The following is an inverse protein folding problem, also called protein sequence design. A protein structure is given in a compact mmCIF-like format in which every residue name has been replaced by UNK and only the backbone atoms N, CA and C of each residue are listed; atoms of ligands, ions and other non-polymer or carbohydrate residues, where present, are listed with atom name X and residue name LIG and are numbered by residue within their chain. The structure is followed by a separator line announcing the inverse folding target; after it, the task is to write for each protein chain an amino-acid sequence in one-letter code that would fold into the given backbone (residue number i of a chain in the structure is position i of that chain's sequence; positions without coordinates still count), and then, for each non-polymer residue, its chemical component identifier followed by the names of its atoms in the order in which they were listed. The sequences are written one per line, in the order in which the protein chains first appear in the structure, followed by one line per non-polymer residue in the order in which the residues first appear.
data_IF_572992858700
#
_entry.id   IF_572992858700
#
_cell.length_a   1.000
_cell.length_b   1.000
_cell.length_c   1.000
_cell.angle_alpha   90.00
_cell.angle_beta   90.00
_cell.angle_gamma   90.00
#
_symmetry.space_group_name_H-M   'P 1'
#
loop_
_entity.id
_entity.type
_entity.pdbx_description
1 polymer ?
#
# COMPACT_ATOMS: atom_id res chain seq x y z
N UNK A 1 20.61 5.95 3.78
CA UNK A 1 19.45 6.85 3.90
C UNK A 1 18.28 6.02 4.17
N UNK A 2 17.66 6.53 5.06
CA UNK A 2 16.60 5.43 6.06
C UNK A 2 15.40 5.36 4.98
N UNK A 3 15.38 3.91 4.22
CA UNK A 3 14.44 3.68 3.35
C UNK A 3 13.16 3.02 3.61
N UNK A 4 13.10 2.77 4.91
CA UNK A 4 11.75 2.51 5.57
C UNK A 4 11.28 3.12 6.25
N UNK A 5 11.40 4.82 6.21
CA UNK A 5 11.11 5.64 7.20
C UNK A 5 11.11 5.34 8.70
N UNK A 6 12.46 4.78 9.37
CA UNK A 6 12.75 3.97 10.55
C UNK A 6 11.43 2.88 10.88
N UNK A 7 10.62 1.98 9.82
CA UNK A 7 10.33 0.92 10.34
C UNK A 7 11.45 -0.22 10.65
N UNK A 8 12.46 -0.45 9.59
CA UNK A 8 13.39 -1.39 9.92
C UNK A 8 13.87 -1.19 11.26
N UNK A 9 14.36 0.12 12.05
CA UNK A 9 14.49 0.06 13.75
C UNK A 9 13.74 -0.51 14.63
N UNK A 10 12.39 -0.34 13.86
CA UNK A 10 11.06 -0.45 14.88
C UNK A 10 10.12 -1.66 14.44
N UNK A 11 10.86 -2.47 13.41
CA UNK A 11 9.97 -3.50 13.04
C UNK A 11 9.65 -4.76 13.91
N UNK A 12 10.58 -5.18 15.11
CA UNK A 12 10.29 -6.57 16.32
C UNK A 12 8.78 -5.49 17.10
N UNK A 13 9.08 -4.17 16.92
CA UNK A 13 7.56 -3.92 17.95
C UNK A 13 6.49 -3.26 17.24
N UNK A 14 6.63 -3.36 15.49
CA UNK A 14 5.44 -3.24 14.99
C UNK A 14 4.95 -4.04 15.04
N UNK A 15 5.47 -5.53 14.56
CA UNK A 15 4.76 -6.61 14.44
C UNK A 15 4.45 -7.21 15.74
N UNK A 16 4.99 -6.59 17.11
CA UNK A 16 4.30 -7.47 17.83
C UNK A 16 3.13 -6.35 18.31
N UNK A 17 3.04 -5.07 18.38
CA UNK A 17 1.91 -4.05 18.77
C UNK A 17 0.92 -3.99 17.71
N UNK A 18 1.15 -3.99 16.33
CA UNK A 18 0.43 -3.63 15.64
C UNK A 18 -0.82 -4.48 15.64
N UNK A 19 -2.07 -3.82 15.11
CA UNK A 19 -3.91 -4.81 15.16
C UNK A 19 -3.82 -5.07 14.18
N UNK A 20 -3.59 -7.17 14.52
CA UNK A 20 -3.78 -7.88 13.69
C UNK A 20 -4.79 -7.80 12.48
N UNK A 21 -5.70 -7.30 12.73
CA UNK A 21 -6.91 -7.64 11.50
C UNK A 21 -7.32 -6.08 11.04
N UNK A 22 -6.84 -4.76 10.71
CA UNK A 22 -6.92 -3.57 10.67
C UNK A 22 -6.76 -3.63 9.35
N UNK A 23 -7.60 -3.12 8.44
CA UNK A 23 -8.03 -3.13 6.96
C UNK A 23 -7.43 -4.30 5.91
N UNK A 24 -8.11 -5.22 7.21
CA UNK A 24 -8.47 -7.09 6.30
C UNK A 24 -9.63 -6.87 5.49
N UNK A 25 -10.63 -6.12 6.16
CA UNK A 25 -12.17 -6.51 5.95
C UNK A 25 -12.31 -5.72 4.07
N UNK A 26 -11.71 -4.13 4.29
CA UNK A 26 -11.62 -3.86 3.30
C UNK A 26 -11.24 -4.24 2.42
N UNK A 27 -9.73 -4.81 2.52
CA UNK A 27 -9.00 -4.99 1.54
C UNK A 27 -9.35 -6.68 1.09
N UNK A 28 -10.03 -7.21 1.90
CA UNK A 28 -10.65 -8.41 1.66
C UNK A 28 -11.88 -8.44 0.57
N UNK A 29 -12.91 -7.38 0.65
CA UNK A 29 -13.91 -7.59 -0.16
C UNK A 29 -13.69 -6.40 -1.66
N UNK A 30 -12.31 -5.76 -1.45
CA UNK A 30 -11.89 -5.16 -2.91
C UNK A 30 -10.91 -6.35 -3.34
N UNK A 31 -10.66 -7.57 -2.53
CA UNK A 31 -9.34 -8.70 -2.99
C UNK A 31 -10.63 -9.40 -4.38
N UNK A 32 -11.41 -9.81 -3.50
CA UNK A 32 -12.69 -10.73 -3.94
C UNK A 32 -13.29 -9.61 -5.08
N UNK A 33 -13.50 -8.69 -5.67
CA UNK A 33 -13.73 -8.16 -6.97
C UNK A 33 -12.95 -8.42 -7.99
N UNK A 34 -11.81 -9.05 -8.02
CA UNK A 34 -10.96 -9.34 -9.05
C UNK A 34 -11.49 -11.01 -9.32
N UNK A 35 -11.05 -11.36 -10.64
CA UNK A 35 -10.92 -13.16 -10.80
C UNK A 35 -9.61 -13.70 -10.35
N UNK A 36 -9.97 -14.60 -9.80
CA UNK A 36 -9.45 -15.63 -9.41
C UNK A 36 -7.60 -15.61 -10.14
N UNK A 37 -6.79 -15.47 -9.46
CA UNK A 37 -5.34 -15.51 -10.65
C UNK A 37 -4.85 -14.09 -10.75
N UNK A 38 -5.73 -12.74 -10.81
CA UNK A 38 -5.68 -11.56 -11.23
C UNK A 38 -3.92 -11.46 -10.63
N UNK A 39 -3.12 -10.67 -11.48
CA UNK A 39 -1.94 -9.96 -10.42
C UNK A 39 -2.20 -8.77 -9.80
N UNK A 40 -2.19 -9.07 -8.48
CA UNK A 40 -1.67 -7.20 -7.31
C UNK A 40 -0.22 -7.12 -6.86
N UNK A 41 -0.16 -6.20 -6.61
CA UNK A 41 1.02 -5.54 -6.43
C UNK A 41 0.99 -4.84 -5.00
N UNK A 42 1.17 -5.56 -4.10
CA UNK A 42 1.42 -4.75 -2.27
C UNK A 42 2.50 -3.89 -2.06
N UNK A 43 2.56 -2.33 -1.83
CA UNK A 43 3.32 -1.61 -1.44
C UNK A 43 3.22 -1.10 -0.36
N UNK A 44 4.34 -1.87 0.67
CA UNK A 44 4.65 -1.23 2.04
C UNK A 44 3.80 -2.57 2.17
N UNK A 45 4.18 -3.71 2.16
CA UNK A 45 3.10 -5.50 2.58
C UNK A 45 3.72 -5.44 3.83
N UNK A 46 5.10 -4.56 4.86
CA UNK A 46 5.48 -5.69 5.97
C UNK A 46 5.20 -6.94 5.90
N UNK A 47 4.82 -7.18 7.30
CA UNK A 47 5.08 -9.21 7.31
C UNK A 47 3.14 -9.49 7.38
N UNK A 48 2.89 -8.83 6.28
CA UNK A 48 1.94 -9.55 5.10
C UNK A 48 0.25 -9.41 6.44
N UNK A 49 -0.05 -8.63 6.52
CA UNK A 49 -1.51 -8.72 7.47
C UNK A 49 -2.41 -8.33 6.07
N UNK A 50 -2.34 -7.68 5.49
CA UNK A 50 -3.22 -7.25 4.02
C UNK A 50 -3.24 -8.66 3.50
N UNK A 51 -1.52 -9.28 3.13
CA UNK A 51 -1.61 -9.76 2.28
C UNK A 51 -2.22 -11.53 2.72
N UNK A 52 -2.66 -11.53 3.79
CA UNK A 52 -3.37 -12.68 4.17
C UNK A 52 -4.57 -12.72 3.12
N UNK A 53 -5.49 -11.70 3.23
CA UNK A 53 -6.69 -11.75 2.41
C UNK A 53 -6.78 -11.56 0.98
N UNK A 54 -5.42 -10.96 0.70
CA UNK A 54 -5.72 -11.23 -0.90
C UNK A 54 -5.03 -12.71 -1.05
N UNK A 55 -4.09 -13.35 -0.89
CA UNK A 55 -3.74 -14.58 -1.08
C UNK A 55 -5.02 -15.52 -1.11
N UNK A 56 -5.79 -15.68 -0.01
CA UNK A 56 -7.09 -16.07 0.22
C UNK A 56 -7.93 -15.90 -0.55
N UNK A 57 -8.45 -14.67 -0.95
CA UNK A 57 -9.00 -14.43 -2.32
C UNK A 57 -8.27 -14.97 -3.92
N UNK A 58 -7.06 -15.57 -3.69
CA UNK A 58 -7.19 -16.65 -5.10
C UNK A 58 -6.17 -15.64 -6.02
N UNK A 59 -5.87 -14.65 -5.93
CA UNK A 59 -5.26 -13.42 -6.27
C UNK A 59 -2.96 -13.85 -6.49
N UNK A 60 -3.09 -13.47 -7.09
CA UNK A 60 -1.57 -13.57 -7.45
C UNK A 60 -0.54 -12.62 -6.80
N UNK A 61 0.00 -12.67 -5.68
CA UNK A 61 0.58 -11.53 -5.07
C UNK A 61 1.82 -11.55 -5.49
N UNK A 62 2.49 -10.09 -5.47
CA UNK A 62 3.80 -9.34 -5.48
C UNK A 62 4.36 -8.48 -4.17
N UNK A 63 5.08 -8.47 -3.43
CA UNK A 63 5.10 -8.01 -2.28
C UNK A 63 6.38 -6.75 -2.39
N UNK A 64 6.25 -5.74 -2.32
CA UNK A 64 7.35 -4.44 -1.88
C UNK A 64 7.38 -3.81 -0.49
N UNK A 65 8.67 -4.25 0.28
CA UNK A 65 8.91 -3.16 1.73
C UNK A 65 10.24 -2.94 1.69
N UNK A 66 10.48 -1.66 2.26
CA UNK A 66 11.30 -1.17 2.36
C UNK A 66 12.38 -2.09 3.38
N UNK A 67 11.87 -2.68 4.55
CA UNK A 67 12.23 -3.27 5.56
C UNK A 67 12.85 -4.51 5.61
N UNK A 68 13.88 -4.83 5.81
CA UNK A 68 14.21 -6.33 5.23
C UNK A 68 14.01 -7.12 6.34
N UNK A 69 13.82 -6.68 7.74
CA UNK A 69 13.22 -7.61 8.75
C UNK A 69 11.70 -7.71 8.91
N UNK A 70 10.90 -7.31 7.88
CA UNK A 70 9.57 -7.34 8.11
C UNK A 70 9.56 -8.25 6.89
N UNK A 71 10.21 -7.58 5.91
CA UNK A 71 9.90 -8.51 4.52
C UNK A 71 10.58 -10.08 4.76
N UNK A 72 11.38 -10.16 5.57
CA UNK A 72 11.94 -12.08 6.22
C UNK A 72 10.85 -12.47 6.88
N UNK A 73 10.08 -12.12 7.91
CA UNK A 73 8.33 -11.95 8.27
C UNK A 73 7.59 -12.40 7.59
N UNK A 74 7.44 -11.51 6.22
CA UNK A 74 7.06 -12.18 5.39
C UNK A 74 6.80 -13.06 4.15
N UNK A 75 8.21 -13.47 4.05
CA UNK A 75 8.66 -14.68 2.96
C UNK A 75 8.40 -16.05 4.05
N UNK A 76 8.40 -15.86 5.42
CA UNK A 76 8.27 -17.20 6.21
C UNK A 76 6.75 -17.34 6.01
N UNK A 77 5.76 -16.44 5.92
CA UNK A 77 4.32 -16.93 5.86
C UNK A 77 4.31 -16.97 4.58
N UNK A 78 4.52 -16.11 3.70
CA UNK A 78 4.24 -16.56 2.17
C UNK A 78 5.70 -16.90 1.37
N UNK A 79 6.02 -17.53 1.30
CA UNK A 79 6.92 -18.34 0.88
C UNK A 79 6.97 -18.63 -0.54
N UNK A 80 5.63 -18.48 -1.18
CA UNK A 80 5.60 -18.70 -2.89
C UNK A 80 5.27 -17.32 -3.20
N UNK A 81 5.13 -15.91 -2.49
CA UNK A 81 5.41 -14.59 -3.00
C UNK A 81 6.24 -13.94 -3.14
N UNK A 82 6.53 -13.67 -4.76
CA UNK A 82 7.54 -12.80 -4.67
C UNK A 82 7.79 -11.36 -4.23
N UNK A 83 9.09 -11.44 -3.90
CA UNK A 83 9.27 -10.01 -3.41
C UNK A 83 10.29 -9.11 -3.64
N UNK A 84 9.96 -7.77 -3.06
CA UNK A 84 11.07 -6.94 -3.96
C UNK A 84 11.36 -5.88 -2.47
N UNK A 85 13.06 -6.01 -1.92
CA UNK A 85 13.45 -4.97 -0.77
C UNK A 85 13.56 -3.98 -1.19
N UNK A 86 12.69 -2.69 -1.28
CA UNK A 86 12.96 -1.34 -1.66
C UNK A 86 11.76 -0.82 -1.25
N UNK A 87 12.25 0.97 -1.33
CA UNK A 87 11.64 1.71 -1.19
C UNK A 87 10.37 1.63 -2.03
N UNK A 88 8.47 1.89 -1.80
CA UNK A 88 7.92 2.05 -3.16
C UNK A 88 8.29 3.54 -4.01
N UNK A 89 8.73 4.17 -3.85
CA UNK A 89 9.46 4.97 -4.88
C UNK A 89 10.53 5.15 -6.00
N UNK A 90 11.39 3.99 -5.35
CA UNK A 90 12.62 3.51 -6.18
C UNK A 90 12.50 2.05 -6.57
N UNK A 91 11.55 1.17 -6.03
CA UNK A 91 10.75 -0.36 -6.43
C UNK A 91 10.73 -0.23 -8.15
N UNK A 92 11.25 -1.35 -8.75
CA UNK A 92 11.05 -1.42 -9.99
C UNK A 92 9.22 -2.02 -10.03
N UNK A 93 8.90 -2.53 -9.04
CA UNK A 93 7.75 -3.00 -9.65
C UNK A 93 7.40 -4.31 -10.65
N UNK A 94 8.94 -4.99 -9.97
CA UNK A 94 9.02 -6.23 -10.93
C UNK A 94 9.10 -6.19 -12.56
N UNK A 95 9.11 -4.27 -13.03
CA UNK A 95 8.97 -4.76 -14.66
C UNK A 95 7.76 -5.09 -15.14
N UNK A 96 6.64 -4.87 -14.39
CA UNK A 96 5.03 -5.56 -14.60
C UNK A 96 4.63 -4.97 -14.74
N UNK A 97 3.10 -5.11 -15.50
CA UNK A 97 1.69 -4.67 -15.17
C UNK A 97 0.94 -5.75 -14.27
N UNK A 98 -0.07 -4.74 -13.56
CA UNK A 98 -1.02 -5.84 -12.34
C UNK A 98 -1.88 -5.20 -12.78
N UNK A 99 -3.42 -6.30 -12.51
CA UNK A 99 -4.75 -6.14 -12.40
C UNK A 99 -4.66 -5.05 -11.03
N UNK A 100 -4.05 -5.02 -10.05
CA UNK A 100 -4.31 -4.37 -8.78
C UNK A 100 -3.41 -4.16 -8.36
N UNK A 101 -3.18 -2.80 -7.62
CA UNK A 101 -1.81 -2.37 -6.77
C UNK A 101 -3.06 -1.85 -5.21
N UNK A 102 -2.49 -2.26 -4.30
CA UNK A 102 -3.01 -1.72 -3.08
C UNK A 102 -1.54 -1.43 -1.93
N UNK A 103 -1.97 -0.56 -1.35
CA UNK A 103 -1.22 0.38 -0.33
C UNK A 103 -1.36 0.70 0.76
N UNK A 104 -1.56 -0.16 1.78
CA UNK A 104 -2.50 -0.07 3.40
C UNK A 104 -1.52 0.86 4.25
N UNK A 105 -1.42 1.70 4.68
CA UNK A 105 -0.44 2.29 5.49
C UNK A 105 0.70 2.52 5.44
N UNK A 106 1.19 3.05 3.73
CA UNK A 106 2.04 3.59 3.37
C UNK A 106 2.06 4.98 2.79
N UNK A 107 1.10 5.17 2.01
CA UNK A 107 1.45 6.47 1.04
C UNK A 107 1.46 7.57 1.84
N UNK A 108 1.18 7.81 3.23
CA UNK A 108 1.10 8.98 4.08
C UNK A 108 2.60 8.68 5.07
N UNK A 109 3.28 8.10 4.90
CA UNK A 109 4.42 7.81 5.51
C UNK A 109 5.72 8.61 4.49
N UNK A 110 5.28 8.71 3.35
CA UNK A 110 6.52 8.68 2.12
C UNK A 110 6.26 10.67 2.41
N UNK A 111 7.25 11.38 2.15
CA UNK A 111 7.12 12.28 1.62
C UNK A 111 7.03 12.96 0.32
N UNK A 112 5.66 14.21 0.30
CA UNK A 112 5.20 14.68 -0.43
C UNK A 112 5.68 14.18 -2.02
N UNK A 113 6.87 14.78 -2.46
CA UNK A 113 7.44 14.22 -3.55
C UNK A 113 7.56 12.45 -3.72
N UNK A 114 7.99 12.21 -2.95
CA UNK A 114 7.76 10.74 -2.98
C UNK A 114 6.36 10.06 -3.30
N UNK A 115 5.40 10.37 -2.53
CA UNK A 115 3.99 9.99 -2.83
C UNK A 115 3.68 10.32 -4.30
N UNK A 116 3.90 11.21 -4.64
CA UNK A 116 3.76 11.57 -5.97
C UNK A 116 4.55 11.22 -7.40
N UNK A 117 6.01 10.77 -7.06
CA UNK A 117 6.28 9.59 -7.98
C UNK A 117 5.77 7.91 -7.44
N UNK A 118 4.94 8.07 -6.33
CA UNK A 118 4.67 6.34 -6.10
C UNK A 118 3.28 6.51 -6.82
N UNK A 119 2.41 7.44 -6.72
CA UNK A 119 1.04 7.52 -7.58
C UNK A 119 1.14 7.56 -9.34
N UNK A 120 2.32 8.05 -9.67
CA UNK A 120 2.65 8.14 -11.15
C UNK A 120 3.27 6.94 -11.53
N UNK A 121 3.83 6.05 -10.55
CA UNK A 121 4.60 4.86 -10.65
C UNK A 121 3.28 3.72 -11.13
N UNK A 122 2.16 3.81 -9.82
CA UNK A 122 0.78 3.07 -9.79
C UNK A 122 0.06 3.04 -11.41
N UNK A 123 0.29 4.26 -11.59
CA UNK A 123 -0.98 4.92 -12.92
C UNK A 123 -0.16 3.78 -14.26
N UNK A 124 1.45 4.03 -14.21
CA UNK A 124 1.83 3.02 -15.18
C UNK A 124 2.15 1.67 -15.08
N UNK A 125 2.14 0.89 -14.11
CA UNK A 125 2.57 0.17 -13.74
C UNK A 125 0.78 -0.72 -13.61
N UNK A 126 0.02 -0.24 -13.85
CA UNK A 126 -1.75 -0.74 -13.62
C UNK A 126 -1.84 -1.08 -15.08
N UNK A 127 -2.89 -2.31 -15.71
CA UNK A 127 -3.71 -2.52 -16.90
C UNK A 127 -4.64 -1.50 -16.82
N UNK A 128 -4.93 -1.26 -18.36
CA UNK A 128 -6.78 -0.25 -17.90
C UNK A 128 -7.89 -1.40 -17.31
N UNK A 129 -8.53 -0.57 -16.78
CA UNK A 129 -9.12 -0.84 -15.69
C UNK A 129 -8.99 -1.90 -14.47
N UNK A 130 -7.50 -1.68 -14.72
CA UNK A 130 -6.61 -1.68 -13.57
C UNK A 130 -7.17 -0.77 -12.16
N UNK A 131 -6.85 -1.82 -11.11
CA UNK A 131 -7.65 -0.62 -9.21
C UNK A 131 -6.97 -0.36 -8.57
N UNK A 132 -6.84 0.65 -7.92
CA UNK A 132 -5.70 0.80 -6.79
C UNK A 132 -6.65 1.51 -5.70
N UNK A 133 -6.39 0.72 -4.47
CA UNK A 133 -6.56 0.85 -3.15
C UNK A 133 -5.27 1.30 -1.75
N UNK A 134 -5.70 2.82 -1.37
CA UNK A 134 -5.07 3.01 -0.57
C UNK A 134 -5.22 3.79 0.26
N UNK A 135 -4.63 3.60 1.90
CA UNK A 135 -4.99 4.64 3.13
C UNK A 135 -4.51 6.25 2.77
N UNK A 136 -5.39 7.15 3.30
CA UNK A 136 -3.98 8.21 3.95
C UNK A 136 -5.35 8.93 4.33
N UNK A 137 -4.89 9.59 5.68
CA UNK A 137 -5.93 10.85 6.20
C UNK A 137 -6.69 12.04 5.02
N UNK A 138 -8.05 11.80 5.68
CA UNK A 138 -8.80 12.73 4.46
C UNK A 138 -8.84 13.67 4.63
N UNK A 139 -7.90 14.58 5.98
CA UNK A 139 -7.13 15.83 5.69
C UNK A 139 -6.26 15.98 5.22
N UNK A 140 -5.89 17.15 4.82
CA UNK A 140 -4.52 17.50 5.04
C UNK A 140 -4.07 17.90 5.71
N UNK A 141 -3.07 17.21 6.27
CA UNK A 141 -1.95 17.09 7.55
C UNK A 141 -0.68 16.74 7.48
N UNK A 142 0.29 16.54 8.58
CA UNK A 142 1.00 16.80 9.40
C UNK A 142 1.00 16.43 10.49
N UNK A 143 1.83 15.15 10.90
CA UNK A 143 1.85 14.08 12.01
C UNK A 143 3.35 13.83 12.28
N UNK A 144 3.46 13.39 13.97
CA UNK A 144 4.90 12.94 14.24
C UNK A 144 4.30 11.32 14.01
N UNK A 145 4.76 10.25 13.61
CA UNK A 145 4.79 8.68 13.98
C UNK A 145 5.23 8.45 15.43
N UNK A 146 4.01 7.74 15.80
CA UNK A 146 4.52 7.59 17.09
C UNK A 146 5.04 6.36 17.48
N UNK A 147 5.63 5.19 16.61
CA UNK A 147 6.25 4.41 16.66
C UNK A 147 7.50 5.01 16.30
N UNK A 148 7.80 5.47 14.88
CA UNK A 148 9.25 5.91 14.12
C UNK A 148 9.22 7.40 14.55
N UNK A 149 8.72 7.92 15.13
CA UNK A 149 8.80 9.77 15.27
C UNK A 149 9.66 10.07 13.90
N UNK A 150 9.00 9.70 12.53
CA UNK A 150 9.73 10.35 11.89
C UNK A 150 8.16 11.19 11.20
N UNK A 151 8.20 12.13 10.35
CA UNK A 151 7.27 13.31 10.04
C UNK A 151 6.22 11.89 8.78
N UNK A 152 5.15 11.93 9.39
CA UNK A 152 3.98 11.69 8.54
C UNK A 152 3.05 12.66 7.89
N UNK A 153 2.37 12.70 6.44
CA UNK A 153 1.91 13.17 5.99
C UNK A 153 0.44 12.98 4.73
N UNK A 154 -0.49 13.87 4.86
CA UNK A 154 -1.62 13.46 3.98
C UNK A 154 -1.66 14.90 3.06
N UNK A 155 -1.71 14.55 1.63
CA UNK A 155 -1.76 15.91 0.93
C UNK A 155 -3.49 15.96 0.97
N UNK A 156 -4.17 15.42 1.52
CA UNK A 156 -5.89 15.64 1.78
C UNK A 156 -6.54 15.16 0.42
N UNK A 157 -7.84 14.77 0.56
CA UNK A 157 -8.12 14.34 -0.34
C UNK A 157 -8.71 14.97 -1.66
N UNK A 158 -8.72 16.35 -1.59
CA UNK A 158 -8.96 17.09 -2.75
C UNK A 158 -7.67 16.57 -3.83
N UNK A 159 -6.58 16.85 -3.16
CA UNK A 159 -5.10 16.75 -3.61
C UNK A 159 -5.03 15.02 -4.37
N UNK A 160 -5.00 14.17 -3.67
CA UNK A 160 -4.93 12.69 -3.83
C UNK A 160 -6.12 12.72 -5.45
N UNK A 161 -7.17 13.25 -5.28
CA UNK A 161 -8.70 12.91 -6.02
C UNK A 161 -8.02 13.45 -7.35
N UNK A 162 -7.00 14.65 -7.45
CA UNK A 162 -7.00 15.86 -8.17
C UNK A 162 -5.83 15.49 -9.06
N UNK A 163 -4.65 14.55 -8.16
CA UNK A 163 -3.60 14.28 -8.59
C UNK A 163 -4.06 12.07 -9.44
N UNK A 164 -4.61 11.58 -9.30
CA UNK A 164 -5.17 10.40 -9.70
C UNK A 164 -6.37 11.00 -10.76
N UNK A 165 -7.21 12.20 -10.60
CA UNK A 165 -7.66 12.10 -12.13
C UNK A 165 -6.57 12.43 -13.38
N UNK A 166 -5.99 13.31 -13.00
CA UNK A 166 -4.72 13.75 -13.72
C UNK A 166 -3.72 12.63 -14.55
N UNK A 167 -3.88 11.25 -13.53
CA UNK A 167 -3.29 10.11 -14.09
C UNK A 167 -4.13 9.36 -14.55
N UNK A 168 -5.13 9.40 -15.31
CA UNK A 168 -6.27 9.13 -15.63
C UNK A 168 -7.42 7.51 -15.15
N UNK A 169 -7.24 8.08 -13.33
CA UNK A 169 -8.25 7.50 -12.91
C UNK A 169 -9.50 8.42 -12.72
N UNK A 170 -10.88 6.94 -11.84
CA UNK A 170 -11.43 7.23 -11.81
C UNK A 170 -11.32 7.20 -10.04
N UNK A 171 -12.42 7.79 -9.32
CA UNK A 171 -11.62 7.67 -7.70
C UNK A 171 -12.87 8.27 -7.19
N UNK A 172 -13.17 7.28 -6.15
CA UNK A 172 -13.99 7.25 -4.92
C UNK A 172 -13.32 6.74 -3.58
N UNK A 173 -14.22 7.68 -2.49
CA UNK A 173 -13.42 7.73 -1.12
C UNK A 173 -13.77 7.72 -0.43
N UNK A 174 -14.15 8.01 0.89
CA UNK A 174 -15.30 7.73 2.00
C UNK A 174 -15.42 6.45 2.81
N UNK A 175 -14.44 5.38 2.88
CA UNK A 175 -14.22 4.26 3.26
C UNK A 175 -13.64 4.25 4.56
N UNK A 176 -14.03 3.67 5.96
CA UNK A 176 -12.73 3.60 6.89
C UNK A 176 -13.19 2.37 7.64
N UNK A 177 -11.78 2.02 7.90
CA UNK A 177 -11.55 0.74 8.70
C UNK A 177 -11.81 0.70 9.93
N UNK A 178 -12.20 -0.27 11.08
CA UNK A 178 -12.02 -0.24 12.52
C UNK A 178 -10.90 0.79 12.89
N UNK A 179 -9.75 0.90 12.47
CA UNK A 179 -8.51 1.88 13.20
C UNK A 179 -8.76 3.15 12.47
N UNK A 180 -9.80 3.49 11.91
CA UNK A 180 -10.47 5.19 11.64
C UNK A 180 -9.48 5.57 10.33
N UNK A 181 -8.59 4.36 9.91
CA UNK A 181 -8.06 4.35 8.42
C UNK A 181 -9.18 5.11 7.17
N UNK A 182 -8.79 6.19 6.48
CA UNK A 182 -9.79 6.37 5.27
C UNK A 182 -9.11 5.76 4.01
N UNK A 183 -9.53 5.19 3.35
CA UNK A 183 -9.56 4.21 1.94
C UNK A 183 -10.00 5.29 0.63
N UNK A 184 -9.18 5.03 -0.01
CA UNK A 184 -9.61 5.68 -1.46
C UNK A 184 -9.32 4.69 -2.61
N UNK A 185 -10.21 4.79 -3.38
CA UNK A 185 -10.88 3.52 -4.62
C UNK A 185 -10.27 4.18 -5.90
N UNK A 186 -9.15 3.90 -6.53
CA UNK A 186 -9.52 4.29 -7.95
C UNK A 186 -9.43 3.11 -9.06
N UNK A 187 -9.75 3.27 -10.20
CA UNK A 187 -10.05 2.95 -11.12
C UNK A 187 -9.23 3.69 -13.01
N UNK A 188 -8.36 2.74 -13.26
CA UNK A 188 -7.79 3.34 -14.08
C UNK A 188 -8.42 3.30 -15.70
N UNK A 189 -8.47 4.19 -16.58
CA UNK A 189 -9.46 4.47 -17.30
C UNK A 189 -8.76 3.74 -18.69
#
# INVERSE_FOLDING_TARGET
LDRANGYEEHADTFMRSRHPHIGQKIADEWGRGFTPGATVLELGCGDGVVSQVLVDAGLTLYGVDASPTLLRAFRERFPGVETECAAAEESTYFNRTFDGVVAVGLIFLLPESAQRIVLTKVANALKAGGRFLFTAPREACTWVDVLTKRESRSLGVEEYEGLLHGLGFEVSSGRVDEGENHYFFAVKG
#
